data_IF_915921734642
#
_entry.id   IF_915921734642
#
_cell.length_a   1.000
_cell.length_b   1.000
_cell.length_c   1.000
_cell.angle_alpha   90.00
_cell.angle_beta   90.00
_cell.angle_gamma   90.00
#
_symmetry.space_group_name_H-M   'P 1'
#
loop_
_entity.id
_entity.type
_entity.pdbx_description
1 polymer ?
#
# COMPACT_ATOMS: atom_id res chain seq x y z
N UNK A 1 7.95 -5.02 -4.15
CA UNK A 1 6.68 -5.66 -3.90
C UNK A 1 6.29 -6.72 -2.61
N UNK A 2 7.20 -7.66 -2.83
CA UNK A 2 7.08 -8.21 -1.05
C UNK A 2 6.96 -7.69 -0.11
N UNK A 3 8.21 -7.19 -0.16
CA UNK A 3 8.43 -6.09 1.26
C UNK A 3 7.26 -5.45 1.71
N UNK A 4 6.22 -4.46 0.51
CA UNK A 4 5.13 -4.09 0.77
C UNK A 4 3.98 -4.95 0.97
N UNK A 5 3.75 -6.04 0.59
CA UNK A 5 3.06 -7.06 0.96
C UNK A 5 3.00 -7.55 2.06
N UNK A 6 4.31 -8.08 3.01
CA UNK A 6 4.60 -8.49 3.90
C UNK A 6 4.32 -7.19 4.91
N UNK A 7 4.52 -6.06 4.73
CA UNK A 7 4.39 -4.76 5.76
C UNK A 7 2.69 -4.79 6.07
N UNK A 8 2.37 -4.77 4.68
CA UNK A 8 0.42 -4.38 4.79
C UNK A 8 -0.05 -5.39 5.46
N UNK A 9 0.31 -7.08 4.68
CA UNK A 9 0.07 -8.16 5.57
C UNK A 9 -0.27 -8.21 6.47
N UNK A 10 0.86 -8.15 7.39
CA UNK A 10 1.56 -8.23 8.86
C UNK A 10 0.58 -6.69 9.84
N UNK A 11 0.61 -5.72 9.22
CA UNK A 11 -0.24 -4.78 10.14
C UNK A 11 -1.57 -5.45 9.86
N UNK A 12 -1.91 -5.25 8.79
CA UNK A 12 -3.85 -5.64 9.12
C UNK A 12 -4.05 -6.78 9.65
N UNK A 13 -3.51 -7.90 9.08
CA UNK A 13 -3.34 -9.34 10.45
C UNK A 13 -3.27 -9.29 11.69
N UNK A 14 -2.11 -8.64 12.03
CA UNK A 14 -2.37 -8.39 13.41
C UNK A 14 -2.79 -7.36 14.03
N UNK A 15 -3.99 -6.08 13.18
CA UNK A 15 -4.82 -5.32 14.30
C UNK A 15 -6.15 -6.79 13.86
N UNK A 16 -6.43 -7.21 13.44
CA UNK A 16 -7.69 -8.28 13.16
C UNK A 16 -7.63 -9.45 14.42
N UNK A 17 -5.84 -9.85 14.68
CA UNK A 17 -5.77 -10.65 15.48
C UNK A 17 -5.97 -10.21 17.02
N UNK A 18 -5.43 -8.97 17.36
CA UNK A 18 -5.58 -7.72 18.31
C UNK A 18 -7.41 -7.79 18.75
N UNK A 19 -7.79 -7.69 17.77
CA UNK A 19 -9.69 -7.81 17.92
C UNK A 19 -9.94 -9.26 18.49
N UNK A 20 -9.75 -10.21 17.71
CA UNK A 20 -10.04 -11.42 17.81
C UNK A 20 -9.77 -12.09 19.23
N UNK A 21 -8.14 -11.53 20.10
CA UNK A 21 -7.89 -12.23 21.35
C UNK A 21 -8.06 -10.97 22.39
N UNK A 22 -7.50 -9.69 21.69
CA UNK A 22 -7.66 -9.13 23.23
C UNK A 22 -9.23 -8.35 23.54
N UNK A 23 -10.03 -8.56 22.15
CA UNK A 23 -11.36 -7.55 22.40
C UNK A 23 -10.93 -6.15 22.08
N UNK A 24 -10.15 -5.79 21.44
CA UNK A 24 -9.65 -4.35 21.73
C UNK A 24 -10.39 -3.90 20.40
N UNK A 25 -11.18 -2.68 20.09
CA UNK A 25 -11.39 -1.67 19.35
C UNK A 25 -10.26 -1.70 18.67
N UNK A 26 -9.43 -1.38 17.76
CA UNK A 26 -8.84 -0.68 16.70
C UNK A 26 -9.54 0.61 16.77
N UNK A 27 -8.11 2.12 17.72
CA UNK A 27 -8.66 3.09 17.96
C UNK A 27 -8.93 3.94 16.41
N UNK A 28 -8.34 3.68 15.32
CA UNK A 28 -9.07 3.61 13.71
C UNK A 28 -9.99 3.11 13.71
N UNK A 29 -10.58 2.25 14.29
CA UNK A 29 -12.32 2.01 13.64
C UNK A 29 -13.27 3.29 14.74
N UNK A 30 -12.53 3.44 15.42
CA UNK A 30 -13.69 4.47 16.29
C UNK A 30 -13.64 5.79 15.92
N UNK A 31 -12.31 6.45 15.07
CA UNK A 31 -11.98 7.46 14.45
C UNK A 31 -12.72 8.00 13.18
N UNK A 32 -12.99 6.30 12.33
CA UNK A 32 -13.41 6.07 11.15
C UNK A 32 -14.96 5.59 10.81
N UNK A 33 -15.94 5.71 11.62
CA UNK A 33 -16.71 5.16 11.80
C UNK A 33 -17.08 3.92 11.00
N UNK A 34 -16.12 2.88 11.03
CA UNK A 34 -16.44 1.71 10.10
C UNK A 34 -15.46 1.14 9.07
N UNK A 35 -15.30 2.47 8.07
CA UNK A 35 -14.26 3.17 7.05
C UNK A 35 -13.42 1.66 7.06
N UNK A 36 -12.89 1.82 7.58
CA UNK A 36 -11.23 0.74 7.79
C UNK A 36 -11.23 -0.43 7.68
N UNK A 37 -12.05 -0.81 8.50
CA UNK A 37 -12.48 -2.35 8.01
C UNK A 37 -12.58 -2.94 6.51
N UNK A 38 -13.50 -2.00 5.86
CA UNK A 38 -13.75 -2.49 4.24
C UNK A 38 -12.66 -2.35 3.64
N UNK A 39 -11.56 -0.76 3.59
CA UNK A 39 -9.89 -0.93 3.20
C UNK A 39 -9.17 -2.14 4.24
N UNK A 40 -9.27 -2.49 5.36
CA UNK A 40 -7.99 -3.62 4.92
C UNK A 40 -9.46 -5.05 4.94
N UNK A 41 -9.52 -4.91 4.80
CA UNK A 41 -10.30 -6.26 3.79
C UNK A 41 -10.32 -6.21 2.18
N UNK A 42 -10.48 -5.05 1.57
CA UNK A 42 -10.08 -5.04 0.38
C UNK A 42 -8.16 -4.81 -0.05
N UNK A 43 -7.50 -4.26 1.16
CA UNK A 43 -5.78 -4.53 0.74
C UNK A 43 -5.57 -5.95 0.82
N UNK A 44 -6.16 -6.73 1.60
CA UNK A 44 -5.78 -8.21 1.89
C UNK A 44 -6.50 -9.21 1.03
N UNK A 45 -7.35 -9.01 0.35
CA UNK A 45 -8.41 -9.47 -0.78
C UNK A 45 -8.13 -9.23 -2.00
N UNK A 46 -7.17 -7.39 -2.65
CA UNK A 46 -7.33 -7.18 -3.83
C UNK A 46 -5.69 -6.64 -4.13
N UNK A 47 -5.62 -6.23 -3.18
CA UNK A 47 -3.94 -5.62 -2.76
C UNK A 47 -2.75 -6.68 -2.81
N UNK A 48 -2.62 -7.22 -1.62
CA UNK A 48 -1.78 -8.26 -1.12
C UNK A 48 -1.68 -9.67 -2.18
N UNK A 49 -2.43 -9.87 -2.52
CA UNK A 49 -2.51 -11.21 -3.79
C UNK A 49 -1.62 -10.72 -5.20
N UNK A 50 -2.38 -9.90 -5.73
CA UNK A 50 -1.36 -9.20 -6.59
C UNK A 50 0.02 -8.97 -6.38
N UNK A 51 0.29 -8.05 -5.54
CA UNK A 51 1.39 -7.77 -5.02
C UNK A 51 2.59 -9.14 -5.19
N UNK A 52 2.08 -10.16 -4.47
CA UNK A 52 2.23 -11.44 -4.53
C UNK A 52 3.16 -12.01 -6.04
N UNK A 53 1.84 -12.05 -6.70
CA UNK A 53 1.52 -12.74 -8.08
C UNK A 53 2.67 -11.64 -8.75
N UNK A 54 2.67 -10.48 -9.08
CA UNK A 54 3.72 -9.74 -9.42
C UNK A 54 4.83 -9.80 -9.15
N UNK A 55 5.34 -10.10 -8.25
CA UNK A 55 6.56 -10.48 -7.41
C UNK A 55 6.83 -11.63 -8.09
N UNK A 56 6.14 -12.94 -7.77
CA UNK A 56 6.77 -13.93 -8.32
C UNK A 56 6.88 -13.79 -9.77
N UNK A 57 5.60 -13.48 -10.67
CA UNK A 57 6.13 -13.12 -11.87
C UNK A 57 7.02 -12.22 -12.54
N UNK A 58 7.47 -11.77 -11.82
CA UNK A 58 8.96 -10.88 -11.66
C UNK A 58 10.26 -11.56 -12.00
N UNK A 59 10.51 -12.53 -10.58
CA UNK A 59 11.42 -13.41 -10.73
C UNK A 59 11.08 -14.65 -11.22
N UNK A 60 10.54 -14.77 -12.14
CA UNK A 60 10.18 -15.53 -13.13
C UNK A 60 10.36 -15.07 -14.65
N UNK A 61 10.93 -13.76 -14.56
CA UNK A 61 10.57 -13.10 -16.19
C UNK A 61 9.55 -13.34 -16.93
N UNK A 62 8.04 -13.30 -16.49
CA UNK A 62 6.74 -13.67 -17.30
C UNK A 62 6.30 -12.44 -17.29
N UNK A 63 6.05 -11.82 -18.66
CA UNK A 63 5.15 -11.01 -19.19
C UNK A 63 4.15 -10.33 -18.43
N UNK A 64 3.36 -10.90 -17.99
CA UNK A 64 2.35 -11.26 -16.90
C UNK A 64 2.82 -10.54 -15.75
N UNK A 65 4.40 -10.96 -14.93
CA UNK A 65 4.49 -10.32 -13.97
C UNK A 65 5.00 -8.66 -13.97
N UNK A 66 5.79 -8.50 -15.55
CA UNK A 66 6.22 -6.42 -15.67
C UNK A 66 4.53 -6.12 -15.57
N UNK A 67 3.80 -6.45 -16.55
CA UNK A 67 2.47 -5.69 -16.25
C UNK A 67 1.83 -5.40 -14.98
N UNK A 68 1.76 -6.87 -13.89
CA UNK A 68 0.79 -6.75 -13.00
C UNK A 68 1.65 -5.48 -12.06
N UNK A 69 3.17 -5.86 -11.90
CA UNK A 69 3.79 -5.16 -11.49
C UNK A 69 3.98 -3.30 -11.80
N UNK A 70 3.77 -3.06 -12.72
CA UNK A 70 3.61 -1.67 -13.20
C UNK A 70 2.54 -1.38 -12.76
N UNK A 71 1.17 -1.90 -12.66
CA UNK A 71 -0.07 -1.31 -12.61
C UNK A 71 -0.15 -1.50 -11.07
N UNK A 72 -0.02 -2.21 -10.09
CA UNK A 72 0.30 -1.97 -9.07
C UNK A 72 1.25 -0.71 -8.08
N UNK A 73 2.16 -0.47 -8.56
CA UNK A 73 3.02 0.30 -8.43
C UNK A 73 2.57 1.66 -8.96
N UNK A 74 2.26 2.06 -9.91
CA UNK A 74 1.28 3.24 -10.02
C UNK A 74 0.15 3.66 -9.41
N UNK A 75 -0.91 2.79 -9.27
CA UNK A 75 -1.92 2.80 -8.38
C UNK A 75 -1.68 2.95 -6.92
N UNK A 76 -0.33 2.29 -6.07
CA UNK A 76 0.51 3.01 -5.04
C UNK A 76 0.95 3.87 -4.83
N UNK A 77 1.96 4.79 -6.28
CA UNK A 77 2.27 6.16 -6.21
C UNK A 77 1.26 7.03 -5.87
N UNK A 78 -0.26 6.80 -6.50
CA UNK A 78 -1.22 7.58 -7.14
C UNK A 78 -1.52 7.80 -5.72
N UNK A 79 -2.64 6.56 -5.06
CA UNK A 79 -2.85 6.28 -3.72
C UNK A 79 -2.28 7.44 -3.04
N UNK A 80 -0.82 7.31 -2.88
CA UNK A 80 0.09 7.53 -1.34
C UNK A 80 0.17 9.20 -1.89
N UNK A 81 0.04 9.90 -3.35
CA UNK A 81 -0.27 11.25 -3.64
C UNK A 81 -1.05 11.86 -3.11
N UNK A 82 -2.38 11.36 -2.84
CA UNK A 82 -3.67 11.57 -3.14
C UNK A 82 -4.03 11.57 -1.14
N UNK A 83 -3.13 10.83 -0.60
CA UNK A 83 -3.01 10.63 0.53
C UNK A 83 -2.02 11.84 1.59
N UNK A 84 -0.83 11.93 1.10
CA UNK A 84 -0.06 13.55 1.02
C UNK A 84 -0.80 14.79 0.96
N UNK A 85 -1.82 14.79 -0.36
CA UNK A 85 -2.78 15.72 -0.33
C UNK A 85 -3.34 15.98 0.21
N UNK A 86 -4.06 14.92 0.55
CA UNK A 86 -5.68 14.96 1.48
C UNK A 86 -5.14 15.53 3.18
N UNK A 87 -3.89 15.10 3.48
CA UNK A 87 -3.46 15.24 5.33
C UNK A 87 -3.45 16.29 5.69
N UNK A 88 -3.23 17.68 4.62
CA UNK A 88 -2.97 19.00 5.06
C UNK A 88 -4.62 19.66 5.13
N UNK A 89 -5.22 19.39 4.59
CA UNK A 89 -6.63 19.58 3.77
C UNK A 89 -7.69 18.64 4.90
N UNK A 90 -7.27 17.56 5.81
CA UNK A 90 -7.65 16.55 7.24
C UNK A 90 -7.24 17.76 8.30
N UNK A 91 -5.99 18.18 8.27
CA UNK A 91 -5.91 19.01 9.21
C UNK A 91 -6.27 20.20 9.76
N UNK A 92 -6.75 20.43 8.31
CA UNK A 92 -7.24 21.94 8.84
C UNK A 92 -8.58 22.05 9.09
N UNK A 93 -9.67 20.90 8.66
CA UNK A 93 -10.75 20.63 9.36
C UNK A 93 -10.81 20.17 10.74
N UNK A 94 -9.50 19.94 11.08
CA UNK A 94 -9.50 19.87 12.88
C UNK A 94 -9.29 18.31 13.02
N UNK A 95 -8.97 17.14 12.26
CA UNK A 95 -9.05 15.86 12.65
C UNK A 95 -7.33 15.87 13.23
N UNK A 96 -7.81 15.18 14.54
CA UNK A 96 -6.94 14.63 15.36
C UNK A 96 -5.85 13.77 14.33
N UNK A 97 -4.29 13.81 14.50
CA UNK A 97 -3.74 12.99 13.59
C UNK A 97 -3.41 12.82 12.19
N UNK A 98 -3.76 13.66 12.01
CA UNK A 98 -4.08 13.67 10.45
C UNK A 98 -2.57 14.12 9.61
N UNK A 99 -1.33 14.43 10.54
CA UNK A 99 -0.03 14.14 9.98
C UNK A 99 0.66 13.28 10.29
N UNK A 100 0.16 12.21 11.57
CA UNK A 100 0.96 11.15 11.87
C UNK A 100 1.32 10.54 10.71
N UNK A 101 0.39 10.04 9.69
CA UNK A 101 0.72 9.24 8.77
C UNK A 101 1.49 9.70 7.16
N UNK A 102 2.09 11.47 7.16
CA UNK A 102 2.44 11.96 5.99
C UNK A 102 3.83 11.35 5.97
N UNK A 103 4.79 11.23 6.82
CA UNK A 103 5.71 10.48 6.76
C UNK A 103 6.04 8.87 5.98
N UNK A 104 4.63 8.42 6.81
CA UNK A 104 4.74 6.93 6.02
C UNK A 104 4.16 7.03 4.48
N UNK A 105 3.33 8.26 3.90
CA UNK A 105 2.62 8.52 3.02
C UNK A 105 3.82 8.91 1.98
N UNK A 106 4.67 9.52 2.30
CA UNK A 106 6.07 9.98 1.45
C UNK A 106 6.95 8.80 1.74
N UNK A 107 7.47 7.84 1.96
CA UNK A 107 8.17 7.04 2.29
C UNK A 107 7.42 5.78 1.45
N UNK A 108 6.45 5.64 0.92
CA UNK A 108 5.28 4.60 0.36
C UNK A 108 5.43 5.46 -1.39
N UNK A 109 5.25 6.55 -1.67
CA UNK A 109 5.21 7.52 -2.91
C UNK A 109 6.39 7.28 -3.35
N UNK A 110 7.85 7.42 -2.54
CA UNK A 110 9.22 7.88 -3.31
C UNK A 110 9.49 6.20 -3.26
N UNK A 111 8.68 5.75 -2.26
CA UNK A 111 9.40 4.21 -2.51
C UNK A 111 8.88 3.14 -3.73
N UNK A 112 7.46 3.59 -4.10
CA UNK A 112 6.75 2.90 -5.58
C UNK A 112 7.20 3.69 -6.70
N UNK A 113 7.17 5.02 -6.59
CA UNK A 113 7.94 5.77 -7.79
C UNK A 113 9.30 5.19 -8.27
N UNK A 114 10.48 5.20 -7.13
CA UNK A 114 11.80 4.23 -7.33
C UNK A 114 11.24 3.16 -8.33
N UNK A 115 10.78 1.90 -7.63
CA UNK A 115 10.32 1.07 -8.05
C UNK A 115 9.82 1.07 -9.55
N UNK A 116 9.19 1.85 -9.62
CA UNK A 116 8.76 1.62 -11.35
C UNK A 116 9.61 2.53 -12.34
N UNK A 117 10.86 3.45 -11.69
CA UNK A 117 11.61 3.65 -12.46
C UNK A 117 12.97 2.90 -12.59
N UNK A 118 13.16 2.00 -11.92
CA UNK A 118 13.91 0.63 -11.45
C UNK A 118 13.52 -0.09 -12.57
N UNK A 119 11.90 -0.38 -12.79
CA UNK A 119 11.21 -1.55 -13.38
C UNK A 119 11.09 -1.26 -15.19
N UNK A 120 11.40 0.38 -15.09
CA UNK A 120 11.38 0.51 -16.60
C UNK A 120 12.06 0.70 -17.43
N UNK A 121 13.54 0.95 -16.42
CA UNK A 121 14.85 0.88 -16.86
C UNK A 121 15.09 -0.24 -17.58
N UNK A 122 15.30 -1.30 -16.35
CA UNK A 122 15.64 -2.54 -16.56
C UNK A 122 14.78 -3.40 -17.72
N UNK A 123 13.98 -2.86 -18.01
CA UNK A 123 13.35 -3.56 -19.64
C UNK A 123 13.72 -2.86 -20.50
N UNK A 124 14.20 -2.01 -20.47
CA UNK A 124 14.58 -1.21 -21.89
C UNK A 124 15.81 -1.92 -22.24
N UNK A 125 17.11 -2.69 -20.62
CA UNK A 125 18.38 -2.48 -21.30
C UNK A 125 17.83 -4.17 -21.74
N UNK A 126 16.59 -4.78 -21.86
CA UNK A 126 16.66 -6.44 -22.35
C UNK A 126 16.19 -6.38 -23.76
N UNK A 127 15.99 -5.36 -24.23
CA UNK A 127 15.92 -4.85 -26.20
C UNK A 127 17.04 -4.10 -26.54
N UNK A 128 18.44 -3.75 -26.05
CA UNK A 128 19.28 -3.37 -26.51
C UNK A 128 20.63 -4.10 -26.77
#
# INVERSE_FOLDING_TARGET
MLLFAAILGTVWIGQWLAFVFAGTIPQLLIDTGGSVHLVAALDLSMVVPPLILGAIGLLKNRPWGYLTSIVLLVQCTGTAAVLIVTSPVQAATGIPGAWDGLLLWLFIAVGCMASVVGLLKNMRLVES
#
